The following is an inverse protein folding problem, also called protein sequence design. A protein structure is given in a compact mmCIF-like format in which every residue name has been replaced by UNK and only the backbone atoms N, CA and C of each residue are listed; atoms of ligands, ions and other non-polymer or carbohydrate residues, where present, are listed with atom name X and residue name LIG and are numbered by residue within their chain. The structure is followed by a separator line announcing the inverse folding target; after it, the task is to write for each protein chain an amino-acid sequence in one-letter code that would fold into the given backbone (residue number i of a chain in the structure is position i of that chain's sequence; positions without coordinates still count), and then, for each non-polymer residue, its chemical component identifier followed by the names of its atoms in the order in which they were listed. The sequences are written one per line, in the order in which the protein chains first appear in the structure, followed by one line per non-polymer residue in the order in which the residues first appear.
data_IF_938923658209
#
_entry.id   IF_938923658209
#
_cell.length_a   1.000
_cell.length_b   1.000
_cell.length_c   1.000
_cell.angle_alpha   90.00
_cell.angle_beta   90.00
_cell.angle_gamma   90.00
#
_symmetry.space_group_name_H-M   'P 1'
#
loop_
_entity.id
_entity.type
_entity.pdbx_description
1 polymer ?
#
# COMPACT_ATOMS: atom_id res chain seq x y z
N UNK A 1 -15.18 -14.83 7.78
CA UNK A 1 -14.20 -13.89 6.89
C UNK A 1 -12.57 -13.64 7.69
N UNK A 2 -11.55 -14.47 7.56
CA UNK A 2 -9.99 -14.25 8.33
C UNK A 2 -9.42 -12.69 7.62
N UNK A 3 -8.85 -12.36 8.71
CA UNK A 3 -7.99 -10.75 8.24
C UNK A 3 -7.79 -10.68 6.82
N UNK A 4 -6.96 -11.36 6.15
CA UNK A 4 -6.37 -11.58 5.16
C UNK A 4 -7.73 -11.52 3.94
N UNK A 5 -8.46 -12.06 4.28
CA UNK A 5 -10.14 -12.07 3.52
C UNK A 5 -10.48 -10.62 3.43
N UNK A 6 -10.72 -9.95 4.71
CA UNK A 6 -10.92 -8.46 4.73
C UNK A 6 -10.11 -7.60 4.22
N UNK A 7 -8.75 -8.20 4.06
CA UNK A 7 -7.88 -6.72 3.25
C UNK A 7 -8.14 -7.10 1.82
N UNK A 8 -8.27 -7.96 1.59
CA UNK A 8 -8.11 -8.81 -0.20
C UNK A 8 -9.60 -7.80 -0.72
N UNK A 9 -10.50 -8.08 0.21
CA UNK A 9 -11.95 -7.98 0.27
C UNK A 9 -11.74 -5.90 -0.23
N UNK A 10 -11.52 -5.64 1.13
CA UNK A 10 -10.80 -4.10 1.15
C UNK A 10 -10.07 -3.17 -0.50
N UNK A 11 -9.19 -4.15 -0.48
CA UNK A 11 -8.79 -3.95 -2.01
C UNK A 11 -9.70 -3.82 -3.30
N UNK A 12 -10.24 -4.70 -3.21
CA UNK A 12 -11.34 -4.90 -4.26
C UNK A 12 -12.40 -3.94 -3.77
N UNK A 13 -12.71 -3.76 -3.06
CA UNK A 13 -13.74 -2.74 -2.90
C UNK A 13 -13.35 -1.17 -2.75
N UNK A 14 -12.16 -0.97 -3.92
CA UNK A 14 -11.26 0.97 -4.09
C UNK A 14 -11.82 0.34 -5.19
N UNK A 15 -12.32 2.39 -5.31
CA UNK A 15 -12.39 2.49 -6.91
C UNK A 15 -11.22 2.22 -7.54
N UNK A 16 -11.49 1.95 -9.30
CA UNK A 16 -10.16 1.41 -9.75
C UNK A 16 -9.42 2.25 -9.81
N UNK A 17 -9.11 3.84 -9.79
CA UNK A 17 -8.43 4.92 -10.02
C UNK A 17 -7.83 5.24 -9.10
N UNK A 18 -8.09 4.65 -7.59
CA UNK A 18 -7.46 4.45 -6.37
C UNK A 18 -6.60 3.29 -6.29
N UNK A 19 -7.42 1.93 -6.26
CA UNK A 19 -6.59 0.91 -6.31
C UNK A 19 -5.36 0.88 -7.38
N UNK A 20 -5.17 1.24 -8.47
CA UNK A 20 -4.54 1.70 -9.62
C UNK A 20 -3.27 2.80 -9.15
N UNK A 21 -3.64 3.22 -8.12
CA UNK A 21 -2.17 4.41 -7.36
C UNK A 21 -2.00 3.29 -6.29
N UNK A 22 -2.67 2.48 -5.41
CA UNK A 22 -1.99 2.15 -4.15
C UNK A 22 -1.70 0.71 -4.11
N UNK A 23 -1.79 -0.29 -5.34
CA UNK A 23 -1.32 -1.42 -4.91
C UNK A 23 -0.19 -1.91 -5.96
N UNK A 24 0.34 -0.82 -6.76
CA UNK A 24 1.54 -0.68 -7.01
C UNK A 24 2.65 0.10 -6.06
N UNK A 25 2.44 0.88 -5.18
CA UNK A 25 2.95 1.36 -4.34
C UNK A 25 3.05 0.50 -2.98
N UNK A 26 1.64 -0.33 -2.80
CA UNK A 26 1.95 -1.13 -1.27
C UNK A 26 3.46 -2.71 -2.35
N UNK A 27 3.36 -3.04 -3.60
CA UNK A 27 4.00 -3.77 -4.02
C UNK A 27 5.33 -3.15 -4.31
N UNK A 28 5.67 -2.37 -4.23
CA UNK A 28 6.73 -1.64 -4.38
C UNK A 28 7.69 -1.75 -2.73
N UNK A 29 6.93 -1.18 -1.78
CA UNK A 29 7.31 -1.43 -0.47
C UNK A 29 8.01 -2.85 0.48
N UNK A 30 7.16 -3.76 -0.62
CA UNK A 30 7.68 -4.89 -0.22
C UNK A 30 8.59 -5.24 -1.55
N UNK A 31 9.06 -4.53 -2.28
CA UNK A 31 10.55 -5.02 -2.76
C UNK A 31 10.12 -5.92 -4.67
N UNK A 32 8.61 -5.33 -5.00
CA UNK A 32 8.18 -6.07 -5.94
C UNK A 32 7.60 -5.42 -6.66
N UNK A 33 8.54 -4.70 -7.79
CA UNK A 33 8.35 -4.00 -8.92
C UNK A 33 8.07 -4.90 -10.77
N UNK A 34 7.21 -5.05 -10.98
CA UNK A 34 6.83 -5.53 -12.07
C UNK A 34 6.71 -4.42 -13.15
N UNK A 35 8.10 -5.08 -14.54
CA UNK A 35 8.24 -3.92 -15.60
C UNK A 35 6.89 -4.04 -15.94
N UNK A 36 6.11 -3.10 -16.43
CA UNK A 36 5.00 -2.79 -16.63
C UNK A 36 4.03 -3.70 -17.53
N UNK A 37 5.01 -3.48 -19.01
CA UNK A 37 4.26 -4.41 -20.10
C UNK A 37 3.36 -5.57 -19.70
N UNK A 38 1.99 -5.79 -19.37
CA UNK A 38 1.11 -6.48 -19.24
C UNK A 38 1.54 -7.87 -17.50
N UNK A 39 1.67 -7.08 -16.69
CA UNK A 39 1.56 -7.17 -15.38
C UNK A 39 0.50 -6.66 -14.11
N UNK A 40 -0.20 -7.87 -14.04
CA UNK A 40 -1.31 -7.80 -13.01
C UNK A 40 -0.29 -7.42 -11.48
N UNK A 41 -0.75 -6.59 -11.64
CA UNK A 41 -0.13 -5.88 -10.04
C UNK A 41 -1.01 -6.37 -8.62
N UNK A 42 -2.47 -6.68 -9.02
CA UNK A 42 -3.60 -7.56 -8.08
C UNK A 42 -2.64 -8.91 -8.17
N UNK A 43 -2.36 -9.38 -8.74
CA UNK A 43 -2.33 -10.86 -8.68
C UNK A 43 -0.63 -10.56 -7.54
N UNK A 44 0.06 -9.98 -8.11
CA UNK A 44 1.34 -9.96 -7.43
C UNK A 44 1.04 -9.33 -5.78
N UNK A 45 0.40 -8.47 -5.61
CA UNK A 45 -0.10 -7.99 -4.08
C UNK A 45 -1.08 -10.01 -3.85
N UNK A 46 -1.97 -10.18 -4.23
CA UNK A 46 -1.96 -11.35 -3.47
C UNK A 46 -0.88 -12.67 -3.08
N UNK A 47 0.20 -12.47 -4.00
CA UNK A 47 1.64 -13.19 -3.84
C UNK A 47 2.17 -12.79 -2.74
N UNK A 48 2.30 -11.14 -3.08
CA UNK A 48 3.14 -11.13 -1.38
C UNK A 48 2.62 -11.27 -0.20
N UNK A 49 0.95 -11.28 0.05
CA UNK A 49 0.37 -11.52 0.81
C UNK A 49 0.25 -13.18 1.41
N UNK A 50 0.26 -14.03 -0.02
CA UNK A 50 0.43 -15.28 0.38
C UNK A 50 1.81 -15.84 0.83
N UNK A 51 3.07 -15.41 0.29
CA UNK A 51 4.32 -15.36 0.89
C UNK A 51 4.68 -15.01 2.25
N UNK A 52 4.12 -14.51 2.70
CA UNK A 52 4.25 -13.67 3.81
C UNK A 52 3.34 -14.48 5.42
N UNK A 53 2.24 -15.14 4.97
CA UNK A 53 1.42 -15.34 5.27
C UNK A 53 1.84 -17.22 5.77
N UNK A 54 2.60 -17.44 5.28
CA UNK A 54 3.46 -18.97 5.37
C UNK A 54 4.28 -18.85 6.84
N UNK A 55 3.66 -20.28 7.44
CA UNK A 55 4.12 -20.30 8.80
C UNK A 55 4.15 -19.58 10.17
N UNK A 56 3.04 -19.60 10.22
CA UNK A 56 2.29 -18.40 11.72
C UNK A 56 2.25 -17.33 11.85
N UNK A 57 2.81 -16.62 10.48
CA UNK A 57 2.65 -15.45 10.65
C UNK A 57 1.77 -14.46 9.98
N UNK A 58 0.96 -15.28 9.65
CA UNK A 58 -0.42 -14.49 9.34
C UNK A 58 -0.99 -13.00 9.66
N UNK A 59 -0.90 -12.99 11.23
CA UNK A 59 -1.12 -11.49 11.92
C UNK A 59 0.26 -10.78 11.36
N UNK A 60 1.46 -11.11 11.71
CA UNK A 60 2.69 -9.86 11.47
C UNK A 60 1.67 -9.95 9.79
N UNK A 61 1.85 -10.59 8.68
CA UNK A 61 1.49 -10.72 7.36
C UNK A 61 0.33 -9.04 7.10
N UNK A 62 -0.60 -9.49 8.06
CA UNK A 62 -1.86 -8.08 7.84
C UNK A 62 -1.95 -6.87 8.13
N UNK A 63 -0.46 -7.46 9.67
CA UNK A 63 -0.03 -5.92 10.37
C UNK A 63 0.41 -5.19 9.17
N UNK A 64 1.64 -5.62 8.48
CA UNK A 64 2.41 -5.00 7.65
C UNK A 64 1.78 -4.67 6.79
N UNK A 65 0.84 -5.38 5.84
CA UNK A 65 0.01 -4.82 4.66
C UNK A 65 -0.52 -3.66 5.21
N UNK A 66 -1.15 -3.71 6.32
CA UNK A 66 -2.15 -2.58 6.74
C UNK A 66 -1.51 -1.27 7.11
N UNK A 67 -0.53 -1.52 7.86
CA UNK A 67 0.95 -0.24 7.65
C UNK A 67 1.78 -0.06 6.22
N UNK A 68 1.59 -0.71 5.64
CA UNK A 68 1.86 -0.12 4.12
C UNK A 68 0.93 0.90 3.92
N UNK A 69 -0.49 0.23 3.51
CA UNK A 69 -1.45 0.91 3.32
C UNK A 69 -1.58 2.29 3.71
N UNK A 70 -1.42 2.17 5.04
CA UNK A 70 -1.33 3.78 6.22
C UNK A 70 -0.97 4.15 5.52
N UNK A 71 -0.10 3.99 5.31
CA UNK A 71 1.13 4.85 4.73
C UNK A 71 1.04 5.87 3.21
N UNK A 72 0.38 4.65 2.67
CA UNK A 72 0.49 4.99 1.12
C UNK A 72 -1.03 6.13 1.24
N UNK A 73 -2.04 5.86 1.96
CA UNK A 73 -3.48 6.02 1.89
C UNK A 73 -3.66 7.58 2.95
N UNK A 74 -2.59 7.75 4.42
CA UNK A 74 -2.92 8.58 5.31
C UNK A 74 -1.83 9.46 4.30
N UNK A 75 -0.70 9.19 4.09
CA UNK A 75 0.40 10.30 3.81
C UNK A 75 0.81 11.47 5.09
N UNK A 76 1.93 11.54 5.46
CA UNK A 76 2.64 12.81 5.80
C UNK A 76 2.24 13.72 4.93
N UNK A 77 2.26 14.87 5.45
CA UNK A 77 1.77 15.82 4.69
C UNK A 77 3.27 16.30 4.11
N UNK A 78 4.26 15.60 4.28
CA UNK A 78 5.88 16.05 4.05
C UNK A 78 6.60 14.55 2.70
N UNK A 79 5.41 13.66 2.64
CA UNK A 79 5.38 12.67 1.19
C UNK A 79 4.63 13.89 0.23
N UNK A 80 5.45 14.12 -0.60
CA UNK A 80 5.54 14.60 -2.21
C UNK A 80 5.17 13.18 -2.99
N UNK A 81 4.35 13.08 -3.19
CA UNK A 81 3.92 11.66 -4.13
C UNK A 81 3.91 11.94 -5.96
N UNK A 82 3.62 13.74 -5.99
CA UNK A 82 4.02 13.78 -7.24
C UNK A 82 5.36 13.89 -7.81
N UNK A 83 6.51 13.94 -6.29
CA UNK A 83 8.01 13.65 -6.60
C UNK A 83 7.69 11.84 -6.66
N UNK A 84 7.21 10.94 -6.10
CA UNK A 84 6.88 9.92 -5.98
C UNK A 84 6.58 9.26 -7.13
N UNK A 85 5.74 9.87 -7.84
CA UNK A 85 5.12 9.31 -9.42
C UNK A 85 6.02 9.44 -10.36
N UNK A 86 6.60 10.79 -9.99
CA UNK A 86 7.79 11.12 -10.86
C UNK A 86 9.10 10.61 -11.31
N UNK A 87 9.56 10.10 -9.72
CA UNK A 87 10.35 9.15 -9.48
C UNK A 87 10.10 7.77 -10.72
N UNK A 88 9.40 7.36 -9.92
CA UNK A 88 8.90 6.35 -10.78
C UNK A 88 8.49 5.99 -12.00
N UNK A 89 8.02 7.50 -12.55
CA UNK A 89 8.30 7.34 -14.30
C UNK A 89 9.80 7.88 -14.39
N UNK A 90 10.40 8.14 -14.19
CA UNK A 90 11.76 8.50 -14.74
C UNK A 90 12.16 6.72 -14.28
N UNK A 91 12.49 6.09 -13.37
CA UNK A 91 12.95 4.79 -13.00
C UNK A 91 12.39 3.98 -14.26
N UNK A 92 10.94 3.71 -14.43
CA UNK A 92 10.12 3.13 -15.16
C UNK A 92 9.59 3.67 -16.81
N UNK A 93 10.38 4.57 -17.02
CA UNK A 93 9.11 5.22 -18.06
C UNK A 93 7.80 5.41 -18.15
N UNK A 94 7.04 4.77 -17.27
CA UNK A 94 5.71 4.70 -17.39
C UNK A 94 4.94 5.83 -17.39
N UNK A 95 4.76 6.68 -18.52
CA UNK A 95 3.44 7.76 -18.44
C UNK A 95 2.02 7.67 -17.56
N UNK A 96 1.38 6.40 -17.25
CA UNK A 96 0.72 6.52 -15.88
C UNK A 96 1.48 6.83 -14.70
N UNK A 97 1.81 6.71 -14.22
CA UNK A 97 2.89 7.70 -13.08
C UNK A 97 2.76 9.02 -13.06
N UNK A 98 2.41 9.87 -14.56
CA UNK A 98 2.85 10.89 -14.86
C UNK A 98 1.22 11.51 -15.09
N UNK A 99 0.80 10.64 -15.38
CA UNK A 99 -1.08 11.00 -15.54
C UNK A 99 -1.43 11.19 -14.27
N UNK A 100 -1.43 10.09 -13.32
CA UNK A 100 -1.61 9.80 -12.01
C UNK A 100 -1.72 11.02 -11.45
N UNK A 101 -0.05 10.96 -11.08
CA UNK A 101 0.44 12.52 -10.20
C UNK A 101 -0.93 13.82 -10.72
N UNK A 102 -1.30 14.05 -12.09
CA UNK A 102 -1.73 15.18 -12.43
C UNK A 102 -3.47 14.71 -12.16
N UNK A 103 -4.43 13.33 -11.67
CA UNK A 103 -5.19 13.13 -11.53
C UNK A 103 -5.43 13.14 -10.33
N UNK A 104 -4.84 13.06 -9.19
CA UNK A 104 -4.33 12.89 -8.01
C UNK A 104 -5.50 13.86 -6.92
N UNK A 105 -5.38 15.34 -7.16
CA UNK A 105 -6.34 16.20 -6.35
C UNK A 105 -7.61 16.16 -6.67
N UNK A 106 -7.63 15.36 -7.93
CA UNK A 106 -9.18 15.26 -8.33
C UNK A 106 -9.78 14.04 -7.63
N UNK A 107 -8.69 13.20 -6.97
CA UNK A 107 -9.46 11.92 -6.59
C UNK A 107 -9.51 12.32 -4.59
N UNK A 108 -9.48 13.13 -4.29
CA UNK A 108 -9.23 13.30 -2.37
C UNK A 108 -10.36 12.96 -2.12
N UNK A 109 -11.34 13.20 -2.71
CA UNK A 109 -12.28 12.95 -1.95
C UNK A 109 -12.34 11.07 -1.63
N UNK A 110 -12.26 10.13 -2.67
CA UNK A 110 -12.27 9.26 -3.07
C UNK A 110 -11.00 8.15 -2.11
N UNK A 111 -10.20 8.91 -1.88
CA UNK A 111 -8.73 8.52 -0.77
C UNK A 111 -9.39 8.93 0.41
N UNK A 112 -9.82 9.96 0.85
CA UNK A 112 -10.49 10.58 2.04
C UNK A 112 -11.70 9.18 2.55
N UNK A 113 -12.31 8.55 1.39
CA UNK A 113 -13.40 7.36 1.77
C UNK A 113 -12.57 6.19 2.12
N UNK A 114 -10.98 6.09 1.21
CA UNK A 114 -10.10 4.77 1.24
C UNK A 114 -9.55 4.58 2.55
N UNK A 115 -9.53 5.66 3.23
CA UNK A 115 -8.71 6.19 4.55
C UNK A 115 -9.54 5.70 5.22
N UNK A 116 -10.78 6.18 5.67
CA UNK A 116 -11.99 6.40 6.54
C UNK A 116 -12.07 4.37 6.62
N UNK A 117 -12.41 3.94 5.71
CA UNK A 117 -12.60 2.36 5.21
C UNK A 117 -11.39 1.72 5.97
N UNK A 118 -10.07 2.06 6.18
CA UNK A 118 -8.89 1.44 6.08
C UNK A 118 -8.88 1.37 7.92
N UNK A 119 -9.60 2.39 8.68
CA UNK A 119 -9.14 2.73 9.70
C UNK A 119 -10.22 1.52 10.50
N UNK A 120 -11.24 1.70 10.01
CA UNK A 120 -12.11 0.55 10.46
C UNK A 120 -12.06 -1.01 10.14
N UNK A 121 -10.95 -1.20 8.88
CA UNK A 121 -10.83 -2.03 8.64
C UNK A 121 -9.38 -2.57 9.64
N UNK A 122 -8.95 -1.88 9.95
CA UNK A 122 -7.54 -1.91 11.17
C UNK A 122 -8.16 -2.48 12.06
N UNK A 123 -8.99 -2.01 12.76
CA UNK A 123 -9.72 -2.07 14.10
C UNK A 123 -10.66 -3.47 13.97
N UNK A 124 -10.68 -4.16 13.04
CA UNK A 124 -11.50 -5.37 12.70
C UNK A 124 -10.90 -6.19 12.67
N UNK A 125 -9.67 -6.19 11.86
CA UNK A 125 -8.61 -7.28 11.33
C UNK A 125 -7.16 -7.39 12.58
N UNK A 126 -7.00 -6.90 12.86
CA UNK A 126 -5.89 -6.62 13.70
C UNK A 126 -6.16 -6.57 15.19
N UNK A 127 -5.12 -8.30 15.91
CA UNK A 127 -5.13 -8.11 17.12
C UNK A 127 -4.43 -7.32 17.67
N UNK A 128 -4.28 -6.85 19.08
CA UNK A 128 -4.04 -5.41 19.82
C UNK A 128 -2.38 -5.75 19.81
N UNK A 129 -1.88 -7.44 19.79
CA UNK A 129 -0.98 -7.60 19.44
C UNK A 129 -0.55 -7.13 17.97
N UNK A 130 -0.67 -7.26 17.30
CA UNK A 130 -0.43 -7.07 15.59
C UNK A 130 -0.46 -5.47 15.70
N UNK A 131 -1.84 -4.99 16.28
CA UNK A 131 -1.45 -3.56 16.03
C UNK A 131 -0.42 -2.94 16.98
N UNK A 132 -0.08 -3.58 17.61
CA UNK A 132 1.32 -3.11 18.56
C UNK A 132 2.69 -3.33 17.65
N UNK A 133 2.80 -4.23 17.20
CA UNK A 133 3.97 -4.54 15.97
C UNK A 133 3.89 -3.57 14.86
N UNK A 134 2.58 -3.32 14.43
CA UNK A 134 2.21 -2.58 13.12
C UNK A 134 3.15 -1.40 13.56
N UNK A 135 3.05 -0.70 14.58
CA UNK A 135 3.13 0.94 15.30
C UNK A 135 5.03 0.53 15.37
N UNK A 136 5.48 -0.16 16.08
CA UNK A 136 7.07 -0.34 15.69
C UNK A 136 7.90 -0.93 14.27
N UNK A 137 7.22 -1.49 13.39
CA UNK A 137 7.20 -1.39 12.03
C UNK A 137 7.23 -0.40 11.34
N UNK A 138 6.40 0.67 11.60
CA UNK A 138 6.36 1.62 10.51
C UNK A 138 7.86 2.53 11.05
N UNK A 139 7.98 2.57 12.44
CA UNK A 139 8.94 3.35 13.36
C UNK A 139 10.27 3.02 13.06
N UNK A 140 10.76 1.39 12.32
CA UNK A 140 12.11 1.15 12.23
C UNK A 140 12.03 0.60 10.70
N UNK A 141 11.38 0.04 10.02
CA UNK A 141 11.42 0.14 8.53
C UNK A 141 11.13 1.65 7.71
N UNK A 142 10.08 2.38 7.40
CA UNK A 142 9.81 3.01 6.70
C UNK A 142 10.90 4.15 6.61
N UNK A 143 11.68 4.81 8.11
CA UNK A 143 12.39 5.52 8.53
C UNK A 143 13.71 5.42 7.59
N UNK A 144 14.08 3.83 7.61
CA UNK A 144 15.26 3.58 7.21
C UNK A 144 15.47 3.64 6.05
N UNK A 145 14.47 2.98 4.95
CA UNK A 145 13.97 2.92 3.89
C UNK A 145 13.83 3.84 2.83
N UNK A 146 13.69 5.33 3.12
CA UNK A 146 13.22 6.20 3.33
C UNK A 146 14.80 6.96 2.96
N UNK A 147 15.38 6.76 4.15
CA UNK A 147 16.56 7.60 4.49
C UNK A 147 17.50 6.70 2.82
N UNK A 148 17.56 5.75 3.04
CA UNK A 148 18.14 4.55 2.20
C UNK A 148 18.31 4.81 0.43
N UNK A 149 17.17 5.52 0.51
CA UNK A 149 16.47 5.97 -0.91
C UNK A 149 16.80 7.87 -1.41
N UNK A 150 17.22 8.13 -0.61
CA UNK A 150 18.24 9.60 -0.76
C UNK A 150 19.48 9.32 -1.06
#
# INVERSE_FOLDING_TARGET
MTPKEEIIKFIDDLPTMVSELVIPQVCLAFGRMLPYDDNDYRAEFIKIFDEMSEDDNGPMACAAIIGILDLVLFRDADFDLVKFNEQMFEKTKNTMFRDKALQEPLLERQFSNAREKLQELRSSSLSTEALHKWKSLLAVEFGKRLKASM
#
